data_IF_409010778562
#
_entry.id   IF_409010778562
#
_cell.length_a   1.000
_cell.length_b   1.000
_cell.length_c   1.000
_cell.angle_alpha   90.00
_cell.angle_beta   90.00
_cell.angle_gamma   90.00
#
_symmetry.space_group_name_H-M   'P 1'
#
loop_
_entity.id
_entity.type
_entity.pdbx_description
1 polymer ?
#
# COMPACT_ATOMS: atom_id res chain seq x y z
N UNK A 1 -7.76 -9.52 9.96
CA UNK A 1 -8.35 -9.66 11.29
C UNK A 1 -9.53 -10.69 11.14
N UNK A 2 -10.77 -10.56 10.76
CA UNK A 2 -12.16 -11.40 10.66
C UNK A 2 -11.31 -13.12 10.07
N UNK A 3 -10.86 -13.34 9.82
CA UNK A 3 -10.37 -14.60 9.38
C UNK A 3 -8.59 -15.16 10.57
N UNK A 4 -8.64 -14.34 11.86
CA UNK A 4 -8.16 -14.64 12.71
C UNK A 4 -6.47 -14.47 12.76
N UNK A 5 -6.19 -14.12 11.42
CA UNK A 5 -4.76 -12.83 11.82
C UNK A 5 -4.51 -11.68 12.06
N UNK A 6 -3.37 -11.30 13.18
CA UNK A 6 -3.49 -10.07 13.61
C UNK A 6 -3.00 -9.71 12.52
N UNK A 7 -3.31 -8.22 12.06
CA UNK A 7 -3.10 -7.35 11.12
C UNK A 7 -3.52 -6.43 11.65
N UNK A 8 -2.13 -5.24 11.65
CA UNK A 8 -1.96 -3.55 12.08
C UNK A 8 -2.16 -2.77 10.48
N UNK A 9 -2.48 -1.94 10.27
CA UNK A 9 -3.09 -1.04 9.34
C UNK A 9 -2.34 0.77 9.87
N UNK A 10 -1.18 1.06 9.39
CA UNK A 10 -1.24 2.63 9.64
C UNK A 10 -1.98 3.66 8.98
N UNK A 11 -2.84 4.33 9.53
CA UNK A 11 -3.68 5.22 8.50
C UNK A 11 -3.40 6.58 9.78
N UNK A 12 -3.66 7.60 8.19
CA UNK A 12 -3.78 8.86 8.67
C UNK A 12 -5.06 9.01 9.28
N UNK A 13 -5.42 9.83 10.56
CA UNK A 13 -6.79 10.51 10.88
C UNK A 13 -7.43 11.02 9.97
N UNK A 14 -8.76 11.28 9.75
CA UNK A 14 -9.29 12.38 9.21
C UNK A 14 -9.82 13.20 9.61
N UNK A 15 -9.43 14.41 8.99
CA UNK A 15 -10.07 15.78 9.45
C UNK A 15 -11.39 15.94 10.23
N UNK A 16 -12.30 15.12 9.78
CA UNK A 16 -14.05 15.22 10.41
C UNK A 16 -13.41 14.05 11.69
N UNK A 17 -13.73 14.94 13.16
CA UNK A 17 -13.13 13.85 14.24
C UNK A 17 -14.36 12.99 14.45
N UNK A 18 -16.07 13.34 14.36
CA UNK A 18 -17.05 12.63 13.83
C UNK A 18 -17.04 11.27 13.19
N UNK A 19 -16.80 11.11 12.04
CA UNK A 19 -16.73 10.27 11.25
C UNK A 19 -14.93 9.79 10.79
N UNK A 20 -13.82 10.19 11.47
CA UNK A 20 -12.39 9.21 11.94
C UNK A 20 -13.38 8.26 12.95
N UNK A 21 -13.59 8.76 14.17
CA UNK A 21 -14.09 7.84 14.93
C UNK A 21 -15.20 6.92 15.01
N UNK A 22 -16.08 6.79 13.88
CA UNK A 22 -17.25 6.03 13.24
C UNK A 22 -16.42 5.20 12.45
N UNK A 23 -15.31 5.32 11.35
CA UNK A 23 -14.52 5.25 10.93
C UNK A 23 -13.43 4.04 11.54
N UNK A 24 -12.78 4.23 12.49
CA UNK A 24 -12.13 3.70 13.29
C UNK A 24 -12.68 2.38 14.00
N UNK A 25 -13.62 2.59 15.07
CA UNK A 25 -14.71 1.99 15.49
C UNK A 25 -15.11 0.75 14.70
N UNK A 26 -15.48 0.93 13.36
CA UNK A 26 -16.16 -0.01 12.34
C UNK A 26 -14.93 -0.83 12.35
N UNK A 27 -13.44 -0.47 11.73
CA UNK A 27 -12.20 -1.35 11.63
C UNK A 27 -11.74 -2.08 13.45
N UNK A 28 -12.15 -1.57 14.33
CA UNK A 28 -11.69 -1.86 15.18
C UNK A 28 -12.62 -3.38 15.68
N UNK A 29 -13.94 -3.16 15.81
CA UNK A 29 -14.55 -4.12 15.95
C UNK A 29 -14.31 -5.42 14.98
N UNK A 30 -13.74 -5.00 14.05
CA UNK A 30 -13.34 -6.67 13.50
C UNK A 30 -12.18 -6.94 13.16
N UNK A 31 -11.40 -6.20 14.46
CA UNK A 31 -10.15 -6.93 15.43
C UNK A 31 -9.11 -6.24 14.14
N UNK A 32 -9.50 -5.48 13.60
CA UNK A 32 -8.42 -4.83 13.10
C UNK A 32 -7.56 -3.63 13.77
N UNK A 33 -6.35 -3.74 14.20
CA UNK A 33 -5.74 -2.39 15.29
C UNK A 33 -5.17 -1.13 14.01
N UNK A 34 -5.44 -0.45 13.99
CA UNK A 34 -5.03 0.83 13.61
C UNK A 34 -4.15 1.87 14.29
N UNK A 35 -3.22 2.28 13.40
CA UNK A 35 -2.19 2.84 14.28
C UNK A 35 -1.58 4.55 13.68
N UNK A 36 -1.90 5.65 14.43
CA UNK A 36 -1.49 6.60 14.00
C UNK A 36 -0.26 6.72 13.27
N UNK A 37 -0.12 7.53 12.89
CA UNK A 37 1.38 7.47 11.82
C UNK A 37 2.15 8.30 12.75
N UNK A 38 1.90 8.69 14.27
CA UNK A 38 2.95 9.52 14.79
C UNK A 38 3.26 8.39 15.86
N UNK A 39 3.70 7.40 15.82
CA UNK A 39 4.08 6.05 16.80
C UNK A 39 4.10 4.97 16.59
N UNK A 40 3.63 5.06 15.02
CA UNK A 40 3.85 3.42 14.47
C UNK A 40 4.65 2.97 13.83
N UNK A 41 5.82 3.39 13.87
CA UNK A 41 7.32 3.50 13.63
C UNK A 41 7.67 2.19 14.73
N UNK A 42 7.82 2.66 15.80
CA UNK A 42 8.48 1.49 16.69
C UNK A 42 7.39 0.42 16.87
N UNK A 43 6.22 0.48 17.39
CA UNK A 43 5.21 -0.37 17.31
C UNK A 43 5.04 -1.43 16.14
N UNK A 44 5.61 -0.71 14.66
CA UNK A 44 5.10 -1.57 13.66
C UNK A 44 6.88 -2.76 13.81
N UNK A 45 8.10 -2.04 14.11
CA UNK A 45 8.90 -2.78 14.51
C UNK A 45 9.09 -4.05 14.89
N UNK A 46 8.47 -3.47 16.33
CA UNK A 46 8.02 -5.25 17.18
C UNK A 46 6.93 -6.12 17.09
N UNK A 47 6.10 -5.28 15.96
CA UNK A 47 5.24 -6.84 15.25
C UNK A 47 5.96 -7.34 14.16
N UNK A 48 6.68 -6.53 13.78
CA UNK A 48 7.60 -7.53 12.77
C UNK A 48 8.66 -8.32 12.83
N UNK A 49 8.98 -7.85 13.85
CA UNK A 49 9.95 -8.54 14.93
C UNK A 49 9.53 -10.09 15.32
N UNK A 50 8.43 -10.23 15.57
CA UNK A 50 7.16 -11.13 16.30
C UNK A 50 6.90 -11.69 15.39
N UNK A 51 6.74 -11.47 13.85
CA UNK A 51 5.81 -12.23 12.92
C UNK A 51 4.87 -11.63 12.43
N UNK A 52 4.06 -10.92 12.78
CA UNK A 52 3.22 -9.88 12.94
C UNK A 52 3.20 -9.30 11.71
N UNK A 53 1.73 -8.95 10.84
CA UNK A 53 1.86 -8.58 10.03
C UNK A 53 1.26 -6.60 9.87
N UNK A 54 1.75 -5.84 8.73
CA UNK A 54 1.67 -4.48 8.40
C UNK A 54 0.58 -4.77 7.12
N UNK A 55 -0.82 -4.08 6.78
CA UNK A 55 -1.16 -3.86 6.03
C UNK A 55 -0.92 -2.03 5.34
N UNK A 56 -0.71 -1.99 4.21
CA UNK A 56 -0.65 -0.70 3.69
C UNK A 56 -1.36 -0.55 2.58
N UNK A 57 -2.39 0.64 2.67
CA UNK A 57 -3.19 1.04 1.12
C UNK A 57 -1.60 1.37 0.32
N UNK A 58 -1.76 0.64 -0.88
CA UNK A 58 -0.24 1.41 -1.82
C UNK A 58 -0.09 1.85 -3.31
N UNK A 59 -1.58 2.01 -3.61
CA UNK A 59 -2.09 2.60 -4.85
C UNK A 59 -2.07 3.97 -4.98
N UNK A 60 -1.87 4.56 -4.23
CA UNK A 60 -1.83 6.22 -3.91
C UNK A 60 -0.68 6.86 -4.04
N UNK A 61 -0.89 8.34 -4.16
CA UNK A 61 0.39 8.89 -4.37
C UNK A 61 0.99 8.89 -2.96
N UNK A 62 2.24 9.39 -3.27
CA UNK A 62 2.92 9.23 -1.57
C UNK A 62 3.38 10.88 -1.84
N UNK A 63 3.30 11.92 -2.35
CA UNK A 63 3.71 13.18 -2.79
C UNK A 63 5.21 13.16 -2.71
N UNK A 64 6.00 14.69 -2.15
CA UNK A 64 7.13 14.57 -2.20
C UNK A 64 8.18 13.98 -2.26
N UNK A 65 8.22 13.06 -0.89
CA UNK A 65 8.44 11.87 -0.14
C UNK A 65 8.66 10.96 -0.76
N UNK A 66 7.93 10.17 -1.69
CA UNK A 66 7.97 9.13 -2.71
C UNK A 66 8.90 8.83 -3.65
N UNK A 67 8.91 7.66 -3.96
CA UNK A 67 10.28 7.00 -4.72
C UNK A 67 9.12 7.17 -6.33
N UNK A 68 10.10 7.60 -7.06
CA UNK A 68 9.38 7.33 -8.41
C UNK A 68 9.92 6.37 -9.42
N UNK A 69 8.49 5.56 -9.37
CA UNK A 69 8.59 3.89 -10.03
C UNK A 69 7.56 4.50 -11.29
N UNK A 70 7.54 3.49 -12.18
CA UNK A 70 6.60 3.58 -13.55
C UNK A 70 5.60 2.72 -13.10
N UNK A 71 4.18 3.83 -13.29
CA UNK A 71 2.93 3.07 -13.25
C UNK A 71 2.45 3.59 -14.48
N UNK A 72 1.65 2.47 -15.63
CA UNK A 72 0.93 2.50 -16.70
C UNK A 72 1.93 3.40 -17.38
N UNK A 73 3.41 3.11 -17.49
CA UNK A 73 4.59 3.93 -18.52
C UNK A 73 4.79 5.47 -17.85
N UNK A 74 4.05 5.74 -16.93
CA UNK A 74 4.65 7.30 -16.46
C UNK A 74 5.23 6.87 -14.72
N UNK A 75 5.75 7.70 -14.83
CA UNK A 75 6.31 8.08 -13.40
C UNK A 75 5.22 8.59 -12.09
N UNK A 76 5.38 7.72 -11.36
CA UNK A 76 4.17 7.95 -10.33
C UNK A 76 4.89 7.99 -8.57
N UNK A 77 5.01 9.05 -8.12
CA UNK A 77 5.53 9.43 -6.77
C UNK A 77 5.20 7.63 -5.85
N UNK A 78 5.21 7.52 -4.94
CA UNK A 78 5.24 5.96 -4.76
C UNK A 78 6.04 5.62 -2.75
N UNK A 79 4.98 4.89 -2.21
CA UNK A 79 5.42 4.96 -1.21
C UNK A 79 6.47 3.86 -0.94
N UNK A 80 7.61 4.52 -0.38
CA UNK A 80 8.77 3.61 -0.57
C UNK A 80 9.25 2.95 1.25
N UNK A 81 8.18 3.25 2.46
CA UNK A 81 8.39 2.60 3.54
C UNK A 81 7.95 1.37 3.84
N UNK A 82 7.46 0.82 2.30
CA UNK A 82 6.88 -0.71 2.36
C UNK A 82 8.08 -1.44 1.98
N UNK A 83 9.22 -1.00 1.21
CA UNK A 83 10.32 -2.03 0.90
C UNK A 83 11.62 -1.18 1.51
N UNK A 84 11.31 0.08 2.29
CA UNK A 84 12.25 0.20 3.44
C UNK A 84 12.01 -0.58 4.79
N UNK A 85 10.92 -0.91 5.43
CA UNK A 85 10.29 -1.95 5.96
C UNK A 85 10.81 -3.65 5.77
N UNK A 86 10.24 -3.68 4.58
CA UNK A 86 11.08 -5.18 4.35
C UNK A 86 12.28 -5.64 4.13
N UNK A 87 12.82 -4.31 3.74
CA UNK A 87 14.65 -4.90 4.15
C UNK A 87 15.05 -4.22 5.39
N UNK A 88 14.53 -3.82 6.19
CA UNK A 88 14.73 -3.45 7.78
C UNK A 88 14.53 -4.73 8.68
N UNK A 89 13.55 -5.84 8.18
CA UNK A 89 12.96 -6.71 8.78
C UNK A 89 13.02 -8.34 8.30
N UNK A 90 13.76 -7.91 6.85
CA UNK A 90 13.40 -8.92 6.56
C UNK A 90 12.53 -10.09 5.94
N UNK A 91 11.24 -8.84 6.08
CA UNK A 91 10.15 -9.56 5.90
C UNK A 91 9.36 -9.33 4.07
N UNK A 92 8.74 -11.01 3.82
CA UNK A 92 8.37 -10.70 2.45
C UNK A 92 6.97 -9.80 2.62
N UNK A 93 7.03 -9.06 0.94
CA UNK A 93 6.13 -8.49 1.29
C UNK A 93 4.95 -9.21 -0.35
N UNK A 94 3.19 -9.39 0.41
CA UNK A 94 2.66 -9.52 -0.27
C UNK A 94 1.40 -8.90 -0.91
N UNK A 95 1.52 -8.95 -2.20
CA UNK A 95 0.49 -7.86 -2.99
C UNK A 95 -1.15 -8.53 -3.23
N UNK A 96 -1.56 -8.71 -2.81
CA UNK A 96 -3.51 -8.49 -2.87
C UNK A 96 -4.14 -7.80 -2.57
N UNK A 97 -5.31 -7.86 -3.40
CA UNK A 97 -6.48 -7.10 -4.11
C UNK A 97 -7.49 -7.79 -3.60
N UNK A 98 -8.94 -7.19 -3.16
CA UNK A 98 -9.91 -7.38 -3.34
C UNK A 98 -11.08 -7.17 -4.44
N UNK A 99 -11.51 -7.87 -5.28
CA UNK A 99 -12.26 -7.68 -6.42
C UNK A 99 -12.93 -8.01 -6.34
N UNK A 100 -14.70 -6.76 -6.55
CA UNK A 100 -15.88 -7.08 -6.46
C UNK A 100 -16.52 -8.18 -7.68
N UNK A 101 -17.45 -8.95 -7.00
CA UNK A 101 -18.26 -10.08 -8.25
C UNK A 101 -19.57 -9.27 -7.99
N UNK A 102 -19.69 -8.84 -9.29
CA UNK A 102 -20.59 -8.20 -9.82
C UNK A 102 -21.23 -7.51 -9.02
N UNK A 103 -22.88 -7.35 -8.48
CA UNK A 103 -24.01 -6.13 -8.51
C UNK A 103 -23.68 -6.17 -6.84
N UNK A 104 -23.42 -7.43 -6.19
CA UNK A 104 -23.79 -8.28 -4.88
C UNK A 104 -22.36 -7.46 -4.12
N UNK A 105 -22.74 -7.84 -2.29
CA UNK A 105 -21.66 -7.52 -1.44
C UNK A 105 -20.94 -9.07 -1.62
N UNK A 106 -19.99 -9.57 -2.38
CA UNK A 106 -19.40 -10.50 -2.87
C UNK A 106 -17.60 -9.95 -3.22
N UNK A 107 -17.19 -10.60 -2.59
CA UNK A 107 -15.22 -9.76 -3.37
C UNK A 107 -14.91 -11.64 -3.13
N UNK A 108 -13.95 -11.63 -4.31
CA UNK A 108 -12.87 -12.44 -4.39
C UNK A 108 -11.59 -11.80 -3.96
N UNK A 109 -10.75 -12.40 -2.57
CA UNK A 109 -9.71 -11.82 -2.57
C UNK A 109 -8.71 -12.96 -3.46
N UNK A 110 -7.43 -12.20 -3.36
CA UNK A 110 -6.58 -12.88 -4.55
C UNK A 110 -4.89 -12.29 -4.29
N UNK A 111 -4.31 -12.55 -3.89
CA UNK A 111 -2.45 -12.17 -4.37
C UNK A 111 -1.95 -12.68 -5.18
N UNK A 112 -1.41 -11.29 -6.06
CA UNK A 112 -0.66 -11.19 -7.02
C UNK A 112 0.52 -11.21 -6.95
N UNK A 113 1.05 -10.94 -5.97
CA UNK A 113 2.38 -11.47 -6.59
C UNK A 113 2.80 -11.41 -4.13
N UNK A 114 4.09 -12.52 -4.81
CA UNK A 114 4.76 -12.23 -3.43
C UNK A 114 6.36 -11.60 -3.55
N UNK A 115 6.98 -10.92 -2.67
CA UNK A 115 8.50 -10.99 -2.99
C UNK A 115 9.24 -10.95 -1.81
N UNK A 116 9.98 -11.68 -1.97
CA UNK A 116 10.96 -12.33 -1.07
C UNK A 116 12.40 -12.03 -0.95
N UNK A 117 12.89 -11.75 0.58
CA UNK A 117 13.83 -11.04 0.78
C UNK A 117 15.11 -11.59 -0.36
N UNK A 118 14.95 -13.01 -0.88
CA UNK A 118 15.81 -13.38 -1.84
C UNK A 118 16.03 -12.61 -3.22
N UNK A 119 14.55 -12.09 -3.55
CA UNK A 119 14.41 -11.69 -4.60
C UNK A 119 15.17 -10.38 -4.74
N UNK A 120 15.39 -9.62 -3.35
CA UNK A 120 16.37 -8.02 -3.85
C UNK A 120 17.82 -8.06 -3.35
N UNK A 121 18.13 -9.53 -2.94
CA UNK A 121 19.24 -9.37 -1.75
C UNK A 121 20.49 -9.24 -2.79
N UNK A 122 20.49 -9.28 -4.16
CA UNK A 122 21.42 -9.09 -4.91
C UNK A 122 21.09 -7.91 -6.23
N UNK A 123 20.14 -6.99 -5.92
CA UNK A 123 19.77 -6.23 -6.33
C UNK A 123 20.85 -4.64 -6.25
N UNK A 124 20.75 -4.08 -7.38
CA UNK A 124 21.85 -3.06 -7.62
C UNK A 124 21.20 -2.29 -6.30
N UNK A 125 19.55 -1.48 -6.53
CA UNK A 125 18.89 -0.79 -5.71
C UNK A 125 17.51 -1.60 -5.33
N UNK A 126 17.70 -2.52 -4.12
CA UNK A 126 16.47 -2.93 -3.77
C UNK A 126 15.39 -2.49 -3.32
N UNK A 127 15.47 -1.03 -3.32
CA UNK A 127 14.58 -0.32 -2.65
C UNK A 127 13.12 0.12 -3.99
N UNK A 128 14.49 0.24 -4.83
CA UNK A 128 13.83 0.88 -6.42
C UNK A 128 13.34 -0.31 -6.47
N UNK A 129 13.82 -1.44 -6.77
CA UNK A 129 13.16 -2.66 -6.90
C UNK A 129 12.29 -3.73 -6.59
N UNK A 130 11.99 -3.13 -4.70
CA UNK A 130 10.97 -3.68 -3.89
C UNK A 130 9.36 -2.77 -4.46
N UNK A 131 9.83 -1.45 -5.05
CA UNK A 131 8.67 -0.61 -5.29
C UNK A 131 8.21 -0.74 -6.24
N UNK A 132 8.88 -0.88 -7.39
CA UNK A 132 8.92 -1.41 -8.46
C UNK A 132 7.86 -2.27 -8.52
N UNK A 133 8.19 -3.12 -8.29
CA UNK A 133 7.74 -4.60 -8.37
C UNK A 133 6.57 -4.95 -8.09
N UNK A 134 6.24 -4.18 -6.35
CA UNK A 134 5.10 -3.88 -6.23
C UNK A 134 4.14 -3.34 -6.50
N UNK A 135 4.23 -2.48 -7.49
CA UNK A 135 3.44 -1.14 -8.00
C UNK A 135 3.30 -1.70 -9.41
N UNK A 136 3.75 -2.30 -10.06
CA UNK A 136 3.46 -3.23 -11.44
C UNK A 136 2.58 -4.28 -10.91
N UNK A 137 2.36 -5.33 -9.84
CA UNK A 137 1.40 -6.06 -9.43
C UNK A 137 0.43 -5.70 -8.84
N UNK A 138 0.25 -4.18 -8.41
CA UNK A 138 -0.65 -3.36 -8.61
C UNK A 138 -1.66 -2.62 -9.90
N UNK A 139 -0.68 -2.44 -10.82
CA UNK A 139 -0.83 -2.23 -12.15
C UNK A 139 -1.67 -3.28 -13.33
N UNK A 140 -1.11 -4.43 -12.62
CA UNK A 140 -1.25 -5.70 -13.61
C UNK A 140 -2.99 -5.94 -12.96
N UNK A 141 -3.69 -5.59 -11.49
CA UNK A 141 -4.78 -5.87 -11.84
C UNK A 141 -5.76 -4.76 -11.81
N UNK A 142 -4.94 -3.87 -11.99
CA UNK A 142 -5.43 -2.65 -12.28
C UNK A 142 -6.59 -3.12 -13.85
N UNK A 143 -5.39 -3.13 -14.93
CA UNK A 143 -5.64 -3.82 -16.20
C UNK A 143 -6.40 -4.88 -16.22
N UNK A 144 -6.69 -6.30 -15.18
CA UNK A 144 -7.83 -7.10 -15.46
C UNK A 144 -8.98 -6.49 -14.74
N UNK A 145 -9.34 -5.34 -14.03
CA UNK A 145 -10.33 -4.57 -13.98
C UNK A 145 -10.39 -3.12 -13.51
N UNK A 146 -10.47 -2.59 -14.53
CA UNK A 146 -10.25 -0.91 -14.69
C UNK A 146 -11.17 -0.13 -14.20
N UNK A 147 -12.57 -0.97 -13.94
CA UNK A 147 -13.38 -0.07 -13.25
C UNK A 147 -13.59 -0.14 -12.14
N UNK A 148 -13.07 -0.82 -11.17
CA UNK A 148 -12.82 -0.73 -10.12
C UNK A 148 -11.80 -0.32 -9.32
N UNK A 149 -11.16 0.46 -10.03
CA UNK A 149 -9.72 1.53 -9.37
C UNK A 149 -10.41 2.78 -9.12
N UNK A 150 -9.84 3.88 -8.18
CA UNK A 150 -10.28 4.83 -7.89
C UNK A 150 -9.76 5.85 -8.39
N UNK A 151 -10.08 5.90 -10.16
CA UNK A 151 -9.50 6.81 -10.80
C UNK A 151 -9.69 8.62 -10.47
N UNK A 152 -10.15 9.02 -9.65
CA UNK A 152 -10.51 9.92 -8.83
C UNK A 152 -9.37 10.78 -8.42
N UNK A 153 -8.61 9.36 -7.87
CA UNK A 153 -7.40 9.31 -7.17
C UNK A 153 -6.49 10.34 -8.38
N UNK A 154 -5.82 11.03 -8.02
CA UNK A 154 -4.95 11.98 -8.86
C UNK A 154 -3.41 11.17 -8.93
N UNK A 155 -3.58 10.27 -9.19
CA UNK A 155 -2.22 9.16 -8.83
C UNK A 155 -0.89 9.91 -9.19
N UNK A 156 -0.78 10.66 -10.37
CA UNK A 156 0.67 10.98 -10.76
C UNK A 156 0.64 12.40 -10.73
N UNK A 157 0.02 13.29 -9.53
CA UNK A 157 0.25 14.59 -9.38
C UNK A 157 1.35 15.09 -8.44
N UNK A 158 2.32 14.73 -8.35
CA UNK A 158 3.77 14.74 -7.68
C UNK A 158 4.21 14.37 -9.05
N UNK A 159 4.84 15.43 -9.76
CA UNK A 159 6.00 14.78 -10.77
C UNK A 159 7.63 14.99 -10.47
N UNK A 160 8.31 13.97 -10.94
CA UNK A 160 9.69 14.21 -10.64
C UNK A 160 10.08 15.52 -10.95
N UNK A 161 11.12 16.09 -10.09
CA UNK A 161 11.94 17.37 -10.51
C UNK A 161 12.05 18.03 -11.74
N UNK A 162 11.81 18.88 -12.40
CA UNK A 162 11.77 19.37 -13.76
C UNK A 162 10.58 19.37 -14.40
N UNK A 163 9.96 18.18 -14.16
CA UNK A 163 8.44 18.07 -15.33
C UNK A 163 7.44 18.29 -14.47
N UNK A 164 6.85 18.87 -15.74
CA UNK A 164 5.33 19.96 -15.41
C UNK A 164 4.14 18.55 -15.25
N UNK A 165 3.44 18.89 -14.41
CA UNK A 165 2.05 18.66 -14.03
C UNK A 165 1.12 18.74 -15.48
N UNK A 166 0.45 17.50 -15.94
CA UNK A 166 -0.71 17.63 -16.97
C UNK A 166 -1.93 18.12 -16.22
N UNK A 167 -2.63 18.40 -17.06
CA UNK A 167 -3.84 18.80 -17.09
C UNK A 167 -5.05 17.95 -15.76
N UNK A 168 -4.89 16.44 -16.47
CA UNK A 168 -5.35 15.32 -15.57
C UNK A 168 -4.17 14.49 -14.72
N UNK A 169 -3.33 15.31 -14.44
CA UNK A 169 -2.24 14.52 -13.01
C UNK A 169 -2.95 14.61 -11.31
#
# INVERSE_FOLDING_TARGET
ATLGFETVSVARPLDNPYINRWLLGVRERQGQRILDKKGAIAEVGDLLENGGTVGFIADQNAGNKGLFVDFFGRKASTYKSIGLLAMQYSAPVVIGYARRLGDRFRFRLAVQDIIYPSDWANQDDPLFYITQRYTAAIEQFVRDDPGQYLWVHRRWKTRPKGEQPEPYD
#
